data_IF_080796472697
#
_entry.id   IF_080796472697
#
_cell.length_a   1.000
_cell.length_b   1.000
_cell.length_c   1.000
_cell.angle_alpha   90.00
_cell.angle_beta   90.00
_cell.angle_gamma   90.00
#
_symmetry.space_group_name_H-M   'P 1'
#
loop_
_entity.id
_entity.type
_entity.pdbx_description
1 polymer ?
#
# COMPACT_ATOMS: atom_id res chain seq x y z
N UNK A 1 -8.01 82.48 16.45
CA UNK A 1 -6.81 82.26 17.80
C UNK A 1 -8.09 81.29 18.32
N UNK A 2 -6.85 79.93 18.85
CA UNK A 2 -7.49 78.68 19.25
C UNK A 2 -8.73 77.75 19.25
N UNK A 3 -9.05 76.34 19.23
CA UNK A 3 -8.19 75.74 19.47
C UNK A 3 -9.02 73.81 18.62
N UNK A 4 -7.35 73.04 19.05
CA UNK A 4 -7.53 71.72 18.05
C UNK A 4 -8.50 70.65 18.52
N UNK A 5 -9.61 70.04 17.51
CA UNK A 5 -9.71 68.99 18.08
C UNK A 5 -9.10 67.33 17.36
N UNK A 6 -8.43 66.70 17.81
CA UNK A 6 -7.59 65.42 16.98
C UNK A 6 -8.46 64.15 16.97
N UNK A 7 -8.82 63.71 15.73
CA UNK A 7 -9.60 62.58 15.55
C UNK A 7 -8.09 61.57 14.86
N UNK A 8 -7.60 60.89 15.71
CA UNK A 8 -6.94 59.11 15.27
C UNK A 8 -7.79 58.76 14.24
N UNK A 9 -7.77 58.33 13.24
CA UNK A 9 -7.99 57.44 12.22
C UNK A 9 -6.79 56.30 12.32
N UNK A 10 -7.49 54.94 13.14
CA UNK A 10 -6.80 53.85 13.28
C UNK A 10 -6.98 52.99 11.59
N UNK A 11 -5.33 52.56 11.56
CA UNK A 11 -5.67 52.03 9.95
C UNK A 11 -6.15 50.48 10.67
N UNK A 12 -7.24 50.07 9.38
CA UNK A 12 -7.30 48.85 8.92
C UNK A 12 -6.26 48.08 8.34
N UNK A 13 -5.27 47.39 8.85
CA UNK A 13 -4.21 46.44 8.23
C UNK A 13 -4.97 45.30 7.32
N UNK A 14 -5.76 45.32 6.12
CA UNK A 14 -6.42 44.12 5.51
C UNK A 14 -5.13 43.04 5.70
N UNK A 15 -4.79 41.73 6.50
CA UNK A 15 -4.22 41.09 6.16
C UNK A 15 -4.99 39.81 5.58
N UNK A 16 -4.12 39.89 4.06
CA UNK A 16 -4.62 38.63 3.10
C UNK A 16 -4.36 37.53 4.08
N UNK A 17 -4.71 36.73 4.22
CA UNK A 17 -4.90 35.45 5.16
C UNK A 17 -4.71 34.09 3.77
N UNK A 18 -3.34 34.27 3.26
CA UNK A 18 -3.56 32.85 2.11
C UNK A 18 -3.66 31.54 2.51
N UNK A 19 -5.24 31.42 2.86
CA UNK A 19 -5.50 29.41 2.91
C UNK A 19 -4.61 29.09 2.48
N UNK A 20 -4.06 28.53 3.05
CA UNK A 20 -3.00 27.25 2.44
C UNK A 20 -3.97 25.88 2.76
N UNK A 21 -4.87 25.83 2.31
CA UNK A 21 -5.34 24.23 2.34
C UNK A 21 -4.76 23.57 2.06
N UNK A 22 -4.42 22.94 3.75
CA UNK A 22 -3.39 21.60 3.65
C UNK A 22 -4.57 20.49 3.44
N UNK A 23 -4.20 19.93 2.24
CA UNK A 23 -4.93 18.65 1.99
C UNK A 23 -5.29 17.93 3.58
N UNK A 24 -5.90 17.94 4.37
CA UNK A 24 -5.91 16.89 5.24
C UNK A 24 -6.58 15.34 4.66
N UNK A 25 -5.62 14.63 4.91
CA UNK A 25 -5.94 12.88 4.49
C UNK A 25 -7.29 12.76 4.88
N UNK A 26 -8.22 12.28 4.27
CA UNK A 26 -9.68 11.90 3.97
C UNK A 26 -9.24 10.50 4.59
N UNK A 27 -9.74 10.22 5.61
CA UNK A 27 -9.66 8.23 5.61
C UNK A 27 -11.25 8.03 5.43
N UNK A 28 -11.45 7.07 4.40
CA UNK A 28 -12.15 6.26 3.89
C UNK A 28 -12.03 5.03 4.78
N UNK A 29 -13.59 4.18 4.87
CA UNK A 29 -13.26 2.73 5.00
C UNK A 29 -12.22 1.87 4.59
N UNK A 30 -10.69 2.14 5.32
CA UNK A 30 -9.71 1.00 5.20
C UNK A 30 -8.73 1.74 3.80
N UNK A 31 -8.67 2.66 3.73
CA UNK A 31 -7.59 3.65 2.50
C UNK A 31 -7.43 5.17 3.10
N UNK A 32 -6.64 5.90 2.70
CA UNK A 32 -6.62 7.52 2.74
C UNK A 32 -6.42 8.16 1.92
N UNK A 33 -6.63 9.46 1.41
CA UNK A 33 -6.47 9.93 0.14
C UNK A 33 -5.66 11.01 0.48
N UNK A 34 -4.36 11.34 -0.17
CA UNK A 34 -3.54 11.81 -0.11
C UNK A 34 -2.76 12.33 -1.83
N UNK A 35 -3.06 13.03 -2.02
CA UNK A 35 -2.45 13.50 -3.34
C UNK A 35 -0.94 14.20 -3.36
N UNK A 36 -0.40 14.00 -2.00
CA UNK A 36 1.32 14.66 -1.52
C UNK A 36 1.96 13.61 -2.47
N UNK A 37 1.43 12.42 -1.94
CA UNK A 37 2.56 11.07 -2.06
C UNK A 37 2.79 11.08 -3.86
N UNK A 38 2.12 11.37 -4.90
CA UNK A 38 2.10 11.28 -5.53
C UNK A 38 3.48 11.40 -6.65
N UNK A 39 4.53 12.27 -5.92
CA UNK A 39 5.75 11.97 -6.70
C UNK A 39 7.11 11.16 -6.13
N UNK A 40 6.43 10.64 -4.86
CA UNK A 40 7.23 9.60 -3.89
C UNK A 40 6.64 8.56 -5.00
N UNK A 41 5.24 7.71 -5.13
CA UNK A 41 4.49 6.82 -6.44
C UNK A 41 5.85 6.96 -7.58
N UNK A 42 5.31 7.86 -8.17
CA UNK A 42 5.83 8.06 -9.76
C UNK A 42 7.55 7.85 -9.95
N UNK A 43 8.15 8.03 -8.95
CA UNK A 43 9.46 7.83 -8.65
C UNK A 43 9.92 6.51 -8.35
N UNK A 44 8.65 5.63 -7.11
CA UNK A 44 9.15 4.20 -6.92
C UNK A 44 8.68 3.54 -8.03
N UNK A 45 7.71 3.80 -8.84
CA UNK A 45 7.35 3.12 -10.39
C UNK A 45 8.64 3.32 -11.21
N UNK A 46 8.42 4.38 -11.84
CA UNK A 46 9.56 5.14 -13.09
C UNK A 46 10.89 4.48 -12.55
N UNK A 47 11.82 3.95 -11.64
CA UNK A 47 13.16 3.12 -11.37
C UNK A 47 13.20 1.94 -11.87
N UNK A 48 11.71 1.20 -12.18
CA UNK A 48 11.70 -0.47 -12.81
C UNK A 48 11.70 -0.20 -14.54
N UNK A 49 12.21 -1.53 -14.58
CA UNK A 49 12.15 -1.62 -16.45
C UNK A 49 11.25 -1.78 -17.19
N UNK A 50 10.88 -1.46 -18.07
CA UNK A 50 9.69 -1.54 -19.18
C UNK A 50 8.43 -2.20 -18.37
N UNK A 51 7.52 -2.17 -18.48
CA UNK A 51 6.37 -2.96 -18.21
C UNK A 51 6.41 -3.81 -16.54
N UNK A 52 6.88 -3.01 -15.94
CA UNK A 52 6.17 -3.04 -14.45
C UNK A 52 5.48 -1.90 -13.81
N UNK A 53 4.48 -2.48 -13.27
CA UNK A 53 3.39 -1.14 -12.66
C UNK A 53 3.42 -0.89 -11.15
N UNK A 54 4.33 -1.73 -10.82
CA UNK A 54 4.56 -1.33 -9.37
C UNK A 54 5.81 -1.95 -8.31
N UNK A 55 6.48 -1.53 -7.61
CA UNK A 55 7.49 -1.88 -6.84
C UNK A 55 7.18 -1.61 -5.49
N UNK A 56 8.02 -2.60 -4.54
CA UNK A 56 8.00 -3.52 -3.08
C UNK A 56 9.57 -3.32 -2.59
N UNK A 57 9.37 -2.69 -1.37
CA UNK A 57 10.24 -3.07 -0.62
C UNK A 57 9.62 -4.00 0.76
N UNK A 58 10.36 -4.46 1.04
CA UNK A 58 10.13 -6.32 1.52
C UNK A 58 11.25 -6.59 3.46
N UNK A 59 10.67 -7.03 4.17
CA UNK A 59 11.54 -7.60 5.74
C UNK A 59 10.55 -8.64 5.61
N UNK A 60 11.47 -10.06 5.64
CA UNK A 60 10.95 -10.98 5.91
C UNK A 60 11.75 -11.44 7.09
N UNK A 61 11.17 -12.37 8.52
CA UNK A 61 11.53 -12.88 9.65
C UNK A 61 11.21 -14.31 9.55
N UNK A 62 12.01 -14.89 9.96
CA UNK A 62 12.26 -16.27 10.06
C UNK A 62 12.34 -16.64 11.57
N UNK A 63 11.74 -17.25 12.12
CA UNK A 63 11.46 -17.29 14.18
C UNK A 63 12.13 -16.10 14.64
N UNK A 64 11.65 -15.33 14.43
CA UNK A 64 11.90 -13.53 14.50
C UNK A 64 13.46 -12.71 14.26
N UNK A 65 13.85 -13.83 13.68
CA UNK A 65 15.55 -13.16 12.81
C UNK A 65 15.26 -12.68 11.20
N UNK A 66 16.04 -11.77 11.02
CA UNK A 66 15.92 -11.27 10.16
C UNK A 66 16.71 -11.70 8.67
N UNK A 67 15.62 -12.43 8.16
CA UNK A 67 15.85 -13.49 7.18
C UNK A 67 16.20 -12.51 5.69
N UNK A 68 15.47 -11.51 5.45
CA UNK A 68 15.58 -10.61 4.29
C UNK A 68 15.22 -9.30 4.61
N UNK A 69 15.79 -8.05 4.14
CA UNK A 69 15.53 -6.98 4.26
C UNK A 69 16.44 -6.02 2.83
N UNK A 70 15.34 -5.22 2.21
CA UNK A 70 15.49 -4.71 1.12
C UNK A 70 15.57 -3.42 1.31
N UNK A 71 15.56 -2.80 2.11
CA UNK A 71 15.29 -1.73 2.33
C UNK A 71 16.86 -1.00 3.18
N UNK A 72 17.27 -1.91 3.53
CA UNK A 72 18.64 -1.62 4.32
C UNK A 72 19.66 -1.48 2.52
N UNK A 73 19.27 -2.60 1.27
CA UNK A 73 19.68 -1.70 0.44
C UNK A 73 19.61 -0.64 -0.36
N UNK A 74 18.39 -0.16 -0.12
CA UNK A 74 17.84 1.03 -0.79
C UNK A 74 16.81 0.59 -2.21
N UNK A 75 16.96 -0.79 -2.25
CA UNK A 75 16.67 -0.64 -4.01
C UNK A 75 15.09 -1.56 -3.36
N UNK A 76 14.53 -1.13 -4.37
CA UNK A 76 12.59 -2.04 -4.31
C UNK A 76 13.02 -2.56 -5.39
N UNK A 77 12.38 -3.74 -4.95
CA UNK A 77 12.06 -5.44 -5.89
C UNK A 77 11.30 -4.70 -6.89
N UNK A 78 11.15 -5.39 -8.11
CA UNK A 78 10.42 -5.31 -8.96
C UNK A 78 8.70 -6.20 -8.46
N UNK A 79 7.84 -5.48 -8.79
CA UNK A 79 6.51 -6.11 -8.41
C UNK A 79 5.52 -6.45 -9.44
N UNK A 80 5.13 -7.23 -9.79
CA UNK A 80 4.33 -7.65 -10.62
C UNK A 80 2.82 -7.29 -10.35
N UNK A 81 2.03 -6.34 -11.06
CA UNK A 81 0.55 -5.90 -10.91
C UNK A 81 -0.38 -7.09 -11.75
N UNK A 82 -1.40 -7.12 -10.76
CA UNK A 82 -2.53 -8.15 -11.53
C UNK A 82 -3.58 -7.52 -11.16
N UNK A 83 -4.18 -6.36 -11.84
CA UNK A 83 -5.28 -5.75 -11.41
C UNK A 83 -6.46 -6.12 -12.42
N UNK A 84 -7.94 -6.79 -11.30
CA UNK A 84 -8.72 -7.67 -11.60
C UNK A 84 -10.14 -6.31 -11.51
N UNK A 85 -11.03 -6.69 -12.10
CA UNK A 85 -12.42 -6.27 -12.07
C UNK A 85 -13.29 -7.28 -12.52
N UNK A 86 -14.41 -7.45 -10.97
CA UNK A 86 -15.48 -8.30 -11.00
C UNK A 86 -16.44 -7.78 -10.70
N UNK A 87 -17.49 -7.73 -11.28
CA UNK A 87 -18.74 -6.61 -11.01
C UNK A 87 -18.28 -5.43 -10.32
N UNK A 88 -19.13 -5.51 -9.16
CA UNK A 88 -18.19 -4.38 -8.10
C UNK A 88 -17.29 -4.52 -7.43
N UNK A 89 -16.52 -5.24 -6.88
CA UNK A 89 -14.97 -5.52 -6.46
C UNK A 89 -13.93 -5.35 -7.64
N UNK A 90 -12.95 -4.62 -7.37
CA UNK A 90 -11.38 -4.61 -8.18
C UNK A 90 -10.59 -5.00 -7.16
N UNK A 91 -9.94 -6.06 -7.64
CA UNK A 91 -9.06 -6.80 -6.68
C UNK A 91 -7.49 -6.35 -7.53
N UNK A 92 -6.55 -5.91 -6.85
CA UNK A 92 -5.14 -5.67 -7.56
C UNK A 92 -4.07 -6.76 -6.88
N UNK A 93 -3.66 -7.34 -7.03
CA UNK A 93 -2.57 -8.33 -6.69
C UNK A 93 -1.51 -7.49 -6.62
N UNK A 94 -0.27 -7.15 -6.09
CA UNK A 94 1.14 -7.30 -6.03
C UNK A 94 1.91 -8.58 -5.63
N UNK A 95 2.64 -9.06 -6.65
CA UNK A 95 3.62 -10.01 -6.75
C UNK A 95 5.11 -9.85 -6.92
N UNK A 96 6.10 -10.42 -5.81
CA UNK A 96 7.12 -10.73 -5.81
C UNK A 96 7.38 -12.24 -6.43
N UNK A 97 7.62 -12.17 -7.86
CA UNK A 97 7.78 -13.33 -8.66
C UNK A 97 6.35 -14.09 -9.04
N UNK A 98 6.10 -14.99 -9.72
CA UNK A 98 5.37 -15.55 -10.46
C UNK A 98 4.78 -16.98 -9.80
N UNK A 99 5.78 -18.35 -9.46
CA UNK A 99 5.12 -19.52 -8.95
C UNK A 99 5.61 -19.50 -7.77
N UNK A 100 6.89 -19.02 -7.22
CA UNK A 100 7.00 -18.71 -5.42
C UNK A 100 7.50 -17.63 -5.36
N UNK A 101 5.71 -17.05 -4.64
CA UNK A 101 5.53 -15.67 -4.21
C UNK A 101 5.31 -15.08 -3.38
N UNK A 102 5.87 -13.72 -2.87
CA UNK A 102 5.38 -13.26 -1.99
C UNK A 102 4.85 -11.60 -2.11
N UNK A 103 3.84 -10.94 -1.31
CA UNK A 103 3.18 -9.98 -1.86
C UNK A 103 1.47 -9.78 -1.28
N UNK A 104 0.95 -8.89 -1.44
CA UNK A 104 -0.52 -8.84 -1.10
C UNK A 104 -1.58 -8.80 -2.57
N UNK A 105 -3.08 -8.90 -1.80
CA UNK A 105 -3.74 -8.81 -2.09
C UNK A 105 -4.38 -7.12 -1.77
N UNK A 106 -5.20 -6.27 -2.41
CA UNK A 106 -5.90 -5.44 -2.22
C UNK A 106 -7.18 -5.72 -2.91
N UNK A 107 -7.87 -5.67 -1.83
CA UNK A 107 -9.75 -5.70 -2.25
C UNK A 107 -10.36 -4.26 -2.24
N UNK A 108 -10.82 -3.96 -3.27
CA UNK A 108 -12.08 -2.90 -3.12
C UNK A 108 -13.22 -3.13 -3.22
N UNK A 109 -14.01 -3.18 -2.17
CA UNK A 109 -15.29 -3.80 -2.35
C UNK A 109 -16.31 -1.83 -1.94
N UNK A 110 -17.65 -2.05 -2.80
CA UNK A 110 -18.25 -0.62 -2.62
C UNK A 110 -17.98 0.49 -1.71
N UNK A 111 -17.66 0.16 -0.17
CA UNK A 111 -17.63 0.79 0.85
C UNK A 111 -16.61 0.80 1.62
N UNK A 112 -15.53 -0.62 1.38
CA UNK A 112 -14.94 -0.81 2.13
C UNK A 112 -13.19 -1.37 1.38
N UNK A 113 -11.99 -1.42 2.22
CA UNK A 113 -11.07 -2.04 1.67
C UNK A 113 -10.67 -3.23 2.29
N UNK A 114 -10.30 -4.53 1.72
CA UNK A 114 -9.48 -5.52 2.90
C UNK A 114 -8.04 -5.92 1.68
N UNK A 115 -6.99 -5.81 2.72
CA UNK A 115 -6.00 -5.75 2.65
C UNK A 115 -5.13 -7.63 2.96
N UNK A 116 -4.43 -7.91 2.25
CA UNK A 116 -4.20 -9.37 2.75
C UNK A 116 -3.13 -9.57 2.08
N UNK A 117 -1.98 -10.10 2.53
CA UNK A 117 -0.54 -10.45 2.36
C UNK A 117 -0.48 -11.79 2.26
N UNK A 118 0.59 -12.13 1.21
CA UNK A 118 0.17 -13.77 0.74
C UNK A 118 1.78 -14.61 0.27
N UNK A 119 1.62 -15.74 0.95
CA UNK A 119 2.92 -16.46 0.48
C UNK A 119 2.63 -17.86 -0.37
N UNK A 120 2.82 -17.89 -1.37
CA UNK A 120 2.87 -19.18 -1.83
C UNK A 120 4.21 -19.86 -2.89
N UNK A 121 4.19 -21.12 -2.76
CA UNK A 121 5.15 -21.58 -3.46
C UNK A 121 4.51 -22.57 -4.18
N UNK A 122 5.43 -23.78 -4.80
CA UNK A 122 5.46 -24.98 -6.17
C UNK A 122 5.46 -26.04 -5.20
N UNK A 123 5.17 -26.08 -3.82
CA UNK A 123 4.64 -27.07 -2.84
C UNK A 123 3.96 -26.76 -1.86
N UNK A 124 3.28 -27.89 -0.74
CA UNK A 124 2.44 -27.59 -0.03
C UNK A 124 3.32 -27.26 0.98
N UNK A 125 3.35 -26.20 1.72
CA UNK A 125 4.20 -25.73 2.37
C UNK A 125 4.24 -24.83 3.85
N UNK A 126 3.26 -23.83 3.29
CA UNK A 126 2.17 -22.91 3.75
C UNK A 126 1.14 -23.50 5.05
N UNK A 127 1.42 -22.71 6.04
CA UNK A 127 -0.02 -23.00 6.49
C UNK A 127 -0.11 -21.92 7.98
N UNK A 128 -1.41 -21.23 7.95
CA UNK A 128 -1.87 -19.98 9.16
C UNK A 128 -1.64 -20.36 10.27
N UNK A 129 -1.63 -21.46 10.79
CA UNK A 129 -1.96 -22.01 12.43
C UNK A 129 -0.84 -23.32 12.27
N UNK A 130 -0.31 -23.43 13.49
CA UNK A 130 0.18 -25.19 13.60
C UNK A 130 0.01 -26.10 13.11
N UNK A 131 -1.14 -26.52 13.57
CA UNK A 131 -2.01 -27.76 13.17
C UNK A 131 -2.99 -27.39 12.07
N UNK A 132 -2.88 -26.24 10.97
CA UNK A 132 -3.36 -26.65 9.57
C UNK A 132 -3.14 -27.22 8.87
N UNK A 133 -3.37 -27.45 8.10
CA UNK A 133 -3.05 -28.27 6.79
C UNK A 133 -1.62 -27.47 5.69
N UNK A 134 -0.59 -28.33 5.32
CA UNK A 134 -0.37 -27.72 4.38
C UNK A 134 -1.29 -26.86 3.52
N UNK A 135 -0.27 -26.36 2.39
CA UNK A 135 -0.93 -25.38 1.55
C UNK A 135 -0.06 -24.76 0.48
N UNK A 136 -0.27 -24.91 -0.74
CA UNK A 136 0.33 -23.63 -1.66
C UNK A 136 0.76 -22.88 -1.68
N UNK A 137 -0.60 -21.89 -1.19
CA UNK A 137 -0.98 -20.71 -0.60
C UNK A 137 -1.72 -20.59 0.58
N UNK A 138 -0.78 -19.12 1.24
CA UNK A 138 -1.73 -19.06 2.13
C UNK A 138 -2.27 -17.10 2.02
N UNK A 139 -2.92 -16.82 2.53
CA UNK A 139 -3.94 -15.31 2.69
C UNK A 139 -3.38 -15.22 4.29
N UNK A 140 -2.55 -14.50 4.58
CA UNK A 140 -2.23 -13.96 5.95
C UNK A 140 -2.77 -13.02 5.94
N UNK A 141 -3.74 -12.88 7.10
CA UNK A 141 -4.39 -11.34 7.98
C UNK A 141 -2.69 -10.55 8.18
N UNK A 142 -3.57 -9.28 8.18
CA UNK A 142 -2.73 -7.97 8.12
C UNK A 142 -2.66 -7.68 9.99
N UNK A 143 -1.52 -8.03 10.61
CA UNK A 143 -1.90 -7.40 11.70
C UNK A 143 -1.58 -5.69 12.26
N UNK A 144 -0.95 -4.91 10.68
CA UNK A 144 -1.84 -3.57 10.71
C UNK A 144 -0.97 -3.24 8.94
N UNK A 145 -2.05 -2.45 8.72
CA UNK A 145 -1.78 -1.68 7.07
C UNK A 145 -2.27 -0.25 6.87
N UNK A 146 -1.56 0.45 6.10
CA UNK A 146 -2.05 1.66 5.92
C UNK A 146 -1.90 1.60 3.75
N UNK A 147 -3.19 2.07 3.76
CA UNK A 147 -3.66 2.09 2.30
C UNK A 147 -3.52 3.62 2.01
N UNK A 148 -2.70 3.98 1.25
CA UNK A 148 -2.90 5.91 0.70
C UNK A 148 -2.65 5.90 -0.43
N UNK A 149 -3.55 6.15 -1.42
CA UNK A 149 -4.38 6.79 -2.92
C UNK A 149 -3.84 8.28 -2.98
N UNK A 150 -3.57 8.21 -4.21
CA UNK A 150 -3.40 9.99 -4.90
C UNK A 150 -4.59 10.39 -5.15
N UNK A 151 -5.59 9.36 -5.36
CA UNK A 151 -7.05 10.53 -5.66
C UNK A 151 -8.22 8.86 -5.16
N UNK A 152 -9.40 9.67 -4.99
CA UNK A 152 -10.49 8.15 -4.87
C UNK A 152 -10.41 7.16 -5.95
N UNK A 153 -10.28 6.08 -5.47
CA UNK A 153 -10.21 4.69 -6.90
C UNK A 153 -11.45 4.76 -7.51
N UNK A 154 -11.10 4.54 -9.31
CA UNK A 154 -12.19 4.51 -10.01
C UNK A 154 -12.13 3.26 -10.39
N UNK A 155 -13.19 2.74 -9.66
CA UNK A 155 -13.67 0.90 -9.40
C UNK A 155 -14.81 1.11 -11.08
N UNK A 156 -13.74 1.15 -12.01
CA UNK A 156 -14.50 0.69 -13.61
C UNK A 156 -13.59 -0.09 -14.74
N UNK A 157 -13.55 -0.60 -15.51
CA UNK A 157 -12.62 -0.92 -16.62
C UNK A 157 -12.38 0.30 -17.00
N UNK A 158 -10.50 0.29 -17.27
CA UNK A 158 -9.90 1.12 -17.66
C UNK A 158 -9.15 2.49 -16.23
N UNK A 159 -10.27 2.38 -15.54
CA UNK A 159 -10.23 2.99 -14.05
C UNK A 159 -8.79 2.77 -13.90
N UNK A 160 -7.84 3.68 -13.05
CA UNK A 160 -6.71 4.26 -12.55
C UNK A 160 -6.93 3.87 -11.25
N UNK A 161 -5.73 3.16 -10.56
CA UNK A 161 -5.94 3.11 -9.09
C UNK A 161 -4.36 3.68 -8.70
N UNK A 162 -3.98 4.14 -7.99
CA UNK A 162 -2.46 4.68 -7.77
C UNK A 162 -2.53 5.24 -5.98
N UNK A 163 -0.98 4.52 -5.77
CA UNK A 163 -1.23 4.57 -4.01
C UNK A 163 0.06 3.98 -3.36
N UNK A 164 0.21 3.99 -2.46
CA UNK A 164 1.41 3.10 -1.61
C UNK A 164 0.72 2.56 -0.70
N UNK A 165 1.02 1.02 -0.60
CA UNK A 165 0.61 -0.16 0.23
C UNK A 165 1.92 0.17 1.77
N UNK A 166 1.63 0.22 2.71
CA UNK A 166 2.34 -0.13 3.79
C UNK A 166 1.43 -1.35 4.77
N UNK A 167 2.10 -2.47 4.98
CA UNK A 167 1.74 -3.97 5.40
C UNK A 167 2.67 -4.49 6.45
N UNK A 168 2.24 -4.42 7.68
CA UNK A 168 3.24 -5.87 8.75
C UNK A 168 1.62 -7.35 8.72
N UNK A 169 2.31 -8.74 8.11
CA UNK A 169 1.86 -9.73 7.79
C UNK A 169 1.19 -9.92 9.89
N UNK A 170 0.68 -10.99 10.16
CA UNK A 170 0.63 -11.38 11.07
C UNK A 170 1.50 -12.65 10.75
N UNK A 171 1.81 -13.86 12.34
CA UNK A 171 2.52 -14.65 12.08
C UNK A 171 2.15 -16.05 10.65
N UNK A 172 2.76 -16.35 10.27
CA UNK A 172 2.59 -17.42 9.69
C UNK A 172 3.60 -18.99 9.39
N UNK A 173 3.26 -19.94 8.91
CA UNK A 173 4.38 -21.16 9.26
C UNK A 173 4.49 -21.72 7.57
N UNK A 174 5.70 -21.80 7.65
CA UNK A 174 6.40 -22.29 6.71
C UNK A 174 7.02 -24.02 6.87
N UNK A 175 6.69 -25.03 6.58
CA UNK A 175 7.46 -26.10 6.53
C UNK A 175 8.20 -26.73 5.35
N UNK A 176 9.34 -26.55 5.79
CA UNK A 176 10.97 -26.92 4.75
C UNK A 176 11.67 -28.07 5.52
N UNK A 177 12.22 -28.52 4.72
CA UNK A 177 13.11 -29.50 5.22
C UNK A 177 12.69 -30.50 6.51
N UNK A 178 11.43 -30.42 7.10
CA UNK A 178 11.02 -31.15 8.59
C UNK A 178 11.47 -30.54 9.50
N UNK A 179 11.38 -28.81 8.86
CA UNK A 179 11.39 -28.19 10.14
C UNK A 179 9.63 -26.92 9.95
N UNK A 180 9.19 -26.05 11.03
CA UNK A 180 8.02 -25.55 10.71
C UNK A 180 8.55 -24.17 11.51
N UNK A 181 8.77 -23.30 10.26
CA UNK A 181 9.73 -22.05 10.71
C UNK A 181 8.24 -20.65 10.67
N UNK A 182 8.42 -20.33 11.42
CA UNK A 182 7.35 -19.29 11.96
C UNK A 182 8.23 -17.73 10.87
N UNK A 183 7.02 -17.55 9.72
CA UNK A 183 7.37 -16.43 9.28
C UNK A 183 6.53 -14.82 9.63
N UNK A 184 7.20 -13.87 9.15
CA UNK A 184 6.39 -12.75 9.19
C UNK A 184 7.32 -12.04 7.97
N UNK A 185 6.22 -10.66 7.49
CA UNK A 185 6.41 -10.07 6.45
C UNK A 185 5.86 -8.44 7.15
N UNK A 186 6.97 -7.81 6.60
CA UNK A 186 6.57 -6.18 6.69
C UNK A 186 7.14 -5.83 5.03
N UNK A 187 5.84 -5.60 4.32
CA UNK A 187 6.49 -4.59 3.14
C UNK A 187 5.58 -3.08 2.83
N UNK A 188 6.44 -2.24 1.92
CA UNK A 188 5.89 -1.39 1.68
C UNK A 188 5.85 -1.32 -0.08
N UNK A 189 4.31 -1.38 -0.79
CA UNK A 189 4.01 -1.74 -2.31
C UNK A 189 4.13 -0.01 -2.53
N UNK A 190 4.17 0.53 -3.97
CA UNK A 190 4.43 1.40 -4.92
C UNK A 190 3.73 0.95 -6.14
N UNK A 191 2.19 1.32 -6.62
CA UNK A 191 1.40 0.83 -7.76
C UNK A 191 1.09 2.04 -8.40
N UNK A 192 0.84 1.86 -9.57
CA UNK A 192 -0.05 2.70 -10.39
C UNK A 192 -0.51 1.88 -12.03
N UNK A 193 -1.62 1.28 -11.67
CA UNK A 193 -2.39 0.19 -12.14
C UNK A 193 -3.46 0.41 -12.84
N UNK A 194 -3.73 0.05 -14.11
CA UNK A 194 -5.34 0.21 -14.73
C UNK A 194 -6.26 -1.04 -14.43
N UNK A 195 -7.49 -1.13 -14.05
CA UNK A 195 -8.00 -2.27 -13.83
C UNK A 195 -8.48 -2.41 -15.25
N UNK A 196 -8.51 -3.79 -15.50
CA UNK A 196 -8.93 -4.79 -16.48
C UNK A 196 -10.09 -5.54 -16.13
N UNK A 197 -10.73 -5.79 -16.89
CA UNK A 197 -12.22 -6.70 -16.93
C UNK A 197 -11.37 -7.83 -17.90
N UNK A 198 -11.69 -9.00 -16.90
CA UNK A 198 -12.10 -10.39 -17.38
C UNK A 198 -12.94 -10.72 -18.22
#
# INVERSE_FOLDING_TARGET
MKIHFNALFFGTLFLLSSCHSQHQPVAYKGYVIDPSIKAEVEKEVQKLPTGFEGSMYIKMFENDSLLLDSYKEGKAMECFMLPFLESDTATIIGSLGFTAASGFYIYFLKDTCIIRHFAKSDAEIYKLHPEDSLSFEVLVPSKSYTLTLIAPPQLKKGGLVEGRLDLVSEEYHEVANGADNKLRTELTGYFKVKLNSH
#
